data_IF_740589024558
#
_entry.id   IF_740589024558
#
_cell.length_a   1.000
_cell.length_b   1.000
_cell.length_c   1.000
_cell.angle_alpha   90.00
_cell.angle_beta   90.00
_cell.angle_gamma   90.00
#
_symmetry.space_group_name_H-M   'P 1'
#
loop_
_entity.id
_entity.type
_entity.pdbx_description
1 polymer ?
#
# COMPACT_ATOMS: atom_id res chain seq x y z
N UNK A 1 -16.09 0.12 -36.26
CA UNK A 1 -16.22 -1.12 -35.43
C UNK A 1 -16.39 -1.06 -34.01
N UNK A 2 -16.66 -1.15 -33.54
CA UNK A 2 -16.79 -1.35 -31.74
C UNK A 2 -15.32 -2.86 -31.22
N UNK A 3 -14.86 -2.21 -30.31
CA UNK A 3 -13.73 -2.88 -30.12
C UNK A 3 -14.94 -4.00 -28.56
N UNK A 4 -14.55 -5.54 -28.68
CA UNK A 4 -15.51 -6.02 -27.64
C UNK A 4 -15.30 -5.95 -26.66
N UNK A 5 -13.89 -5.63 -25.82
CA UNK A 5 -14.17 -5.95 -24.73
C UNK A 5 -14.26 -4.09 -24.29
N UNK A 6 -13.56 -2.87 -24.69
CA UNK A 6 -13.53 -1.42 -24.00
C UNK A 6 -14.76 -1.13 -24.86
N UNK A 7 -15.86 -1.45 -25.99
CA UNK A 7 -16.47 -0.66 -26.93
C UNK A 7 -16.20 1.07 -27.45
N UNK A 8 -14.43 1.10 -27.16
CA UNK A 8 -13.77 2.18 -28.14
C UNK A 8 -14.45 1.56 -29.39
N UNK A 9 -14.85 3.01 -30.32
CA UNK A 9 -14.20 2.55 -31.89
C UNK A 9 -12.85 2.46 -32.44
N UNK A 10 -12.97 1.40 -32.90
CA UNK A 10 -11.77 0.76 -34.01
C UNK A 10 -11.78 0.76 -35.29
N UNK A 11 -10.69 1.15 -36.30
CA UNK A 11 -10.99 1.11 -37.60
C UNK A 11 -10.86 -1.04 -37.67
N UNK A 12 -11.43 -0.72 -39.33
CA UNK A 12 -10.83 -2.39 -39.41
C UNK A 12 -9.33 -2.94 -39.23
N UNK A 13 -8.49 -1.94 -39.64
CA UNK A 13 -7.62 -2.69 -40.45
C UNK A 13 -6.71 -2.59 -39.11
N UNK A 14 -6.94 -2.58 -37.87
CA UNK A 14 -5.75 -2.45 -36.78
C UNK A 14 -5.91 -4.43 -36.50
N UNK A 15 -4.74 -4.49 -36.30
CA UNK A 15 -4.51 -5.78 -35.80
C UNK A 15 -5.38 -5.98 -33.79
N UNK A 16 -5.12 -4.80 -33.25
CA UNK A 16 -4.99 -4.59 -31.93
C UNK A 16 -6.10 -3.54 -31.61
N UNK A 17 -6.70 -3.18 -30.45
CA UNK A 17 -7.82 -2.11 -30.13
C UNK A 17 -6.31 -1.48 -29.96
N UNK A 18 -6.29 0.29 -30.48
CA UNK A 18 -5.67 1.35 -29.82
C UNK A 18 -5.73 2.15 -28.54
N UNK A 19 -6.97 1.40 -28.03
CA UNK A 19 -7.10 2.24 -26.39
C UNK A 19 -6.70 1.01 -25.85
N UNK A 20 -7.43 -0.27 -25.51
CA UNK A 20 -6.92 -1.65 -24.72
C UNK A 20 -6.25 -2.40 -24.85
N UNK A 21 -5.52 -2.72 -26.30
CA UNK A 21 -4.79 -3.53 -27.01
C UNK A 21 -5.36 -5.01 -27.28
N UNK A 22 -6.87 -4.91 -26.78
CA UNK A 22 -7.72 -6.31 -27.21
C UNK A 22 -7.02 -6.52 -28.80
N UNK A 23 -7.09 -7.90 -28.80
CA UNK A 23 -6.38 -8.41 -29.85
C UNK A 23 -7.64 -8.76 -30.88
N UNK A 24 -7.85 -7.41 -31.76
CA UNK A 24 -9.51 -8.01 -32.86
C UNK A 24 -9.17 -8.93 -33.75
N UNK A 25 -7.67 -9.36 -34.27
CA UNK A 25 -8.00 -10.56 -35.67
C UNK A 25 -7.37 -11.36 -34.94
N UNK A 26 -7.20 -11.23 -33.81
CA UNK A 26 -6.36 -12.80 -33.39
C UNK A 26 -7.36 -13.85 -32.51
N UNK A 27 -6.77 -14.87 -32.30
CA UNK A 27 -7.52 -16.06 -32.78
C UNK A 27 -8.67 -16.44 -30.91
N UNK A 28 -9.61 -17.36 -30.74
CA UNK A 28 -10.25 -17.22 -30.02
C UNK A 28 -9.40 -17.31 -28.73
N UNK A 29 -8.60 -17.90 -28.55
CA UNK A 29 -7.42 -18.56 -27.31
C UNK A 29 -6.86 -16.85 -26.72
N UNK A 30 -6.56 -16.41 -27.77
CA UNK A 30 -5.53 -14.95 -27.30
C UNK A 30 -6.62 -14.09 -27.31
N UNK A 31 -8.01 -13.89 -27.13
CA UNK A 31 -8.83 -13.09 -26.97
C UNK A 31 -9.11 -13.05 -25.69
N UNK A 32 -9.64 -14.88 -25.67
CA UNK A 32 -9.72 -15.26 -24.19
C UNK A 32 -8.67 -14.64 -23.22
N UNK A 33 -6.92 -15.37 -23.41
CA UNK A 33 -6.22 -14.66 -22.53
C UNK A 33 -6.02 -13.39 -22.41
N UNK A 34 -6.12 -12.79 -23.27
CA UNK A 34 -6.34 -11.14 -22.97
C UNK A 34 -7.07 -10.81 -21.71
N UNK A 35 -8.96 -10.88 -22.27
CA UNK A 35 -9.92 -10.95 -20.86
C UNK A 35 -9.27 -11.61 -19.40
N UNK A 36 -8.90 -13.03 -19.44
CA UNK A 36 -8.55 -13.44 -18.41
C UNK A 36 -7.20 -12.48 -17.63
N UNK A 37 -6.09 -11.83 -18.65
CA UNK A 37 -5.05 -11.29 -17.57
C UNK A 37 -5.90 -10.08 -17.39
N UNK A 38 -7.15 -9.23 -18.34
CA UNK A 38 -7.13 -8.35 -17.64
C UNK A 38 -8.19 -8.73 -16.29
N UNK A 39 -8.51 -9.25 -16.23
CA UNK A 39 -9.62 -9.79 -14.96
C UNK A 39 -8.66 -9.66 -13.94
N UNK A 40 -7.53 -10.83 -13.96
CA UNK A 40 -6.47 -10.57 -13.35
C UNK A 40 -5.87 -9.83 -12.11
N UNK A 41 -5.28 -8.92 -13.12
CA UNK A 41 -4.77 -7.29 -13.20
C UNK A 41 -6.29 -6.68 -12.48
N UNK A 42 -6.69 -6.47 -13.02
CA UNK A 42 -7.71 -5.87 -12.18
C UNK A 42 -8.15 -5.79 -10.65
N UNK A 43 -8.11 -7.37 -10.35
CA UNK A 43 -8.08 -8.18 -8.92
C UNK A 43 -7.55 -7.82 -7.83
N UNK A 44 -6.04 -8.29 -9.26
CA UNK A 44 -4.72 -7.55 -8.10
C UNK A 44 -3.95 -6.54 -7.56
N UNK A 45 -4.98 -5.66 -8.40
CA UNK A 45 -5.14 -3.98 -7.99
C UNK A 45 -5.76 -3.64 -7.18
N UNK A 46 -7.13 -4.25 -7.33
CA UNK A 46 -8.38 -4.20 -5.47
C UNK A 46 -7.79 -4.50 -4.68
N UNK A 47 -7.32 -6.05 -4.63
CA UNK A 47 -6.69 -6.23 -3.46
C UNK A 47 -6.09 -5.57 -2.94
N UNK A 48 -4.99 -4.92 -3.35
CA UNK A 48 -3.86 -3.92 -2.91
C UNK A 48 -4.15 -2.79 -2.43
N UNK A 49 -5.40 -2.44 -3.03
CA UNK A 49 -6.19 -1.15 -2.00
C UNK A 49 -7.07 -1.57 -0.95
N UNK A 50 -7.38 -2.81 -0.57
CA UNK A 50 -7.58 -3.77 0.34
C UNK A 50 -6.04 -3.90 1.78
N UNK A 51 -5.03 -4.34 0.90
CA UNK A 51 -3.66 -3.84 1.89
C UNK A 51 -3.86 -2.64 2.39
N UNK A 52 -3.48 -1.69 1.38
CA UNK A 52 -3.14 0.15 1.88
C UNK A 52 -4.06 0.51 2.74
N UNK A 53 -6.00 -0.35 2.44
CA UNK A 53 -6.39 0.22 3.87
C UNK A 53 -5.88 -0.51 5.26
N UNK A 54 -6.12 -1.51 5.28
CA UNK A 54 -5.06 -2.43 6.65
C UNK A 54 -3.91 -1.82 6.61
N UNK A 55 -2.79 -1.40 6.47
CA UNK A 55 -1.88 -0.65 6.37
C UNK A 55 -1.91 0.66 7.29
N UNK A 56 -3.15 1.21 6.60
CA UNK A 56 -3.30 2.78 6.77
C UNK A 56 -3.74 2.65 7.99
N UNK A 57 -4.96 1.64 8.39
CA UNK A 57 -5.24 1.52 9.86
C UNK A 57 -4.35 1.23 11.03
N UNK A 58 -3.15 0.35 10.60
CA UNK A 58 -1.67 0.24 11.24
C UNK A 58 -1.43 1.33 11.95
N UNK A 59 -0.83 2.21 10.79
CA UNK A 59 -0.76 3.43 11.26
C UNK A 59 -1.55 4.36 12.06
N UNK A 60 -2.43 4.60 11.66
CA UNK A 60 -3.54 5.03 12.99
C UNK A 60 -3.46 4.52 14.40
N UNK A 61 -3.69 3.09 14.23
CA UNK A 61 -3.57 2.28 15.85
C UNK A 61 -2.09 3.07 16.24
N UNK A 62 -0.65 2.88 15.23
CA UNK A 62 0.24 3.23 16.41
C UNK A 62 -0.04 4.81 16.53
N UNK A 63 -0.37 5.25 15.72
CA UNK A 63 -0.38 6.56 15.84
C UNK A 63 -0.92 7.09 17.17
N UNK A 64 -2.29 6.46 17.53
CA UNK A 64 -3.10 6.70 18.44
C UNK A 64 -2.15 6.25 19.58
N UNK A 65 -1.49 5.32 19.75
CA UNK A 65 -0.72 4.10 20.56
C UNK A 65 0.14 4.94 21.29
N UNK A 66 1.22 5.54 20.29
CA UNK A 66 1.97 6.41 20.84
C UNK A 66 1.47 7.79 21.23
N UNK A 67 0.44 8.50 21.07
CA UNK A 67 0.02 9.62 21.47
C UNK A 67 -0.53 9.04 23.17
N UNK A 68 -1.35 7.89 23.57
CA UNK A 68 -2.37 7.43 24.64
C UNK A 68 -1.59 7.13 25.31
N UNK A 69 -0.78 5.90 24.71
CA UNK A 69 -0.11 5.01 25.96
C UNK A 69 0.54 5.95 27.00
N UNK A 70 1.72 7.28 26.62
CA UNK A 70 1.72 7.76 27.90
C UNK A 70 1.32 8.45 28.65
N UNK A 71 -0.08 8.44 28.71
CA UNK A 71 -0.64 9.13 29.83
C UNK A 71 -1.92 8.17 30.39
N UNK A 72 -1.60 6.72 29.89
CA UNK A 72 -1.93 5.68 30.80
C UNK A 72 -1.41 5.23 32.01
N UNK A 73 -1.92 5.27 33.10
CA UNK A 73 -1.11 4.43 34.67
C UNK A 73 -0.01 3.22 34.04
N UNK A 74 -0.49 2.37 33.28
CA UNK A 74 0.45 1.13 32.49
C UNK A 74 1.60 1.95 31.95
N UNK A 75 2.30 2.82 31.64
CA UNK A 75 2.83 3.48 31.34
C UNK A 75 4.61 3.10 32.20
N UNK A 76 4.39 3.50 33.49
CA UNK A 76 5.17 3.60 34.73
C UNK A 76 5.75 4.97 34.49
N UNK A 77 6.37 4.75 35.34
CA UNK A 77 7.60 6.52 35.50
C UNK A 77 8.54 6.64 34.19
N UNK A 78 7.71 7.30 33.36
CA UNK A 78 7.92 7.54 32.02
C UNK A 78 8.56 9.17 32.26
N UNK A 79 9.59 9.51 31.63
CA UNK A 79 9.92 11.08 32.07
C UNK A 79 9.25 11.84 30.78
N UNK A 80 9.23 13.42 31.22
CA UNK A 80 8.35 14.30 30.46
C UNK A 80 8.71 14.43 28.82
N UNK A 81 10.50 14.22 28.86
CA UNK A 81 10.82 14.43 27.93
C UNK A 81 10.77 13.30 26.63
N UNK A 82 10.53 11.57 27.65
CA UNK A 82 9.93 10.40 26.52
C UNK A 82 8.54 10.51 25.95
N UNK A 83 7.82 11.10 27.21
CA UNK A 83 6.04 11.91 26.72
C UNK A 83 6.47 12.49 25.79
N UNK A 84 6.86 13.55 25.48
CA UNK A 84 7.25 14.51 24.43
C UNK A 84 7.59 13.59 22.85
N UNK A 85 8.45 12.58 23.14
CA UNK A 85 9.07 12.45 21.54
C UNK A 85 8.05 11.43 21.17
N UNK A 86 7.45 10.54 22.01
CA UNK A 86 6.33 9.84 21.72
C UNK A 86 5.04 10.21 21.16
N UNK A 87 4.71 11.32 21.45
CA UNK A 87 3.24 11.75 20.98
C UNK A 87 4.24 12.19 19.88
N UNK A 88 4.86 13.15 19.70
CA UNK A 88 5.65 13.63 18.67
C UNK A 88 5.80 12.28 17.50
N UNK A 89 6.22 11.23 17.80
CA UNK A 89 6.36 9.91 16.51
C UNK A 89 4.84 9.69 16.28
N UNK A 90 4.02 9.97 17.44
CA UNK A 90 2.54 9.19 17.30
C UNK A 90 1.98 10.11 16.03
N UNK A 91 1.81 11.33 16.33
CA UNK A 91 1.73 12.79 14.96
C UNK A 91 2.27 12.18 13.69
N UNK A 92 3.72 12.18 14.02
CA UNK A 92 4.07 11.80 12.54
C UNK A 92 3.34 10.09 11.70
N UNK A 93 3.21 9.46 12.60
CA UNK A 93 2.14 7.90 12.13
C UNK A 93 1.09 8.40 11.60
N UNK A 94 0.63 9.25 12.74
CA UNK A 94 -0.79 9.99 11.95
C UNK A 94 -0.93 10.77 10.63
N UNK A 95 -0.09 11.79 10.51
CA UNK A 95 0.19 12.38 9.60
C UNK A 95 0.18 11.25 8.39
N UNK A 96 1.59 10.08 8.27
CA UNK A 96 1.65 9.19 7.37
C UNK A 96 0.72 8.52 6.76
N UNK A 97 -0.26 8.53 8.15
CA UNK A 97 -1.48 7.64 7.89
C UNK A 97 -2.74 8.16 6.76
N UNK A 98 -2.39 9.38 7.38
CA UNK A 98 -3.37 10.29 6.12
C UNK A 98 -2.47 10.55 5.10
N UNK A 99 -1.48 10.80 4.48
CA UNK A 99 -0.76 10.87 3.74
C UNK A 99 -0.73 9.66 2.39
N UNK A 100 -1.09 8.43 3.25
CA UNK A 100 -1.74 6.84 2.32
C UNK A 100 -2.60 6.99 1.40
N UNK A 101 -3.68 8.51 1.64
CA UNK A 101 -4.92 8.53 0.71
C UNK A 101 -3.94 9.31 -0.65
N UNK A 102 -3.03 9.80 -0.33
CA UNK A 102 -2.94 10.95 -1.27
C UNK A 102 -1.72 10.19 -2.46
N UNK A 103 -0.51 9.45 -1.73
CA UNK A 103 0.57 8.67 -2.01
C UNK A 103 0.97 8.00 -1.27
N UNK A 104 0.33 6.61 -1.19
CA UNK A 104 0.53 5.33 -0.99
C UNK A 104 2.36 4.97 -0.89
N UNK A 105 2.63 5.03 -1.72
CA UNK A 105 4.02 4.30 -1.52
C UNK A 105 4.70 5.04 -0.42
N UNK A 106 4.59 6.40 -0.70
CA UNK A 106 5.22 7.31 0.07
C UNK A 106 5.44 6.88 1.47
N UNK A 107 3.94 6.97 1.45
CA UNK A 107 3.38 6.90 2.80
C UNK A 107 3.63 5.71 3.84
N UNK A 108 3.66 4.87 2.89
CA UNK A 108 3.76 3.53 3.93
C UNK A 108 5.65 3.41 3.45
N UNK A 109 6.19 3.44 3.05
CA UNK A 109 7.54 3.71 2.81
C UNK A 109 8.51 4.21 3.69
N UNK A 110 8.31 5.79 4.27
CA UNK A 110 9.06 6.37 4.98
C UNK A 110 9.17 5.65 6.82
N UNK A 111 7.20 5.36 6.82
CA UNK A 111 7.33 4.98 8.02
C UNK A 111 7.96 3.41 8.30
N UNK A 112 7.95 2.67 7.66
CA UNK A 112 8.55 1.63 7.07
C UNK A 112 10.33 1.51 7.44
N UNK A 113 10.69 2.29 6.60
CA UNK A 113 12.24 2.49 6.76
C UNK A 113 12.34 3.22 8.27
N UNK A 114 11.79 4.21 8.90
CA UNK A 114 12.12 4.92 9.95
C UNK A 114 11.97 4.23 10.90
N UNK A 115 11.16 3.22 10.95
CA UNK A 115 11.00 1.59 12.08
C UNK A 115 12.03 0.94 12.19
N UNK A 116 12.47 0.43 10.62
CA UNK A 116 13.55 -0.33 10.63
C UNK A 116 15.04 -0.02 10.99
N UNK A 117 14.97 1.66 10.72
CA UNK A 117 16.49 2.40 11.04
C UNK A 117 16.17 2.29 13.10
N UNK A 118 15.19 2.69 13.55
CA UNK A 118 14.96 2.49 14.60
C UNK A 118 15.40 0.89 15.11
N UNK A 119 15.18 0.39 14.80
CA UNK A 119 15.16 -1.44 15.11
C UNK A 119 16.64 -1.78 14.94
N UNK A 120 17.80 -0.86 13.56
CA UNK A 120 18.46 -0.92 14.02
C UNK A 120 19.39 -0.46 15.13
N UNK A 121 18.97 0.91 15.38
CA UNK A 121 19.72 1.69 16.51
C UNK A 121 19.40 1.09 18.03
N UNK A 122 18.46 0.33 18.29
CA UNK A 122 18.08 -0.40 19.27
C UNK A 122 19.24 -1.82 19.16
N UNK A 123 19.84 -2.33 18.09
CA UNK A 123 20.00 -3.41 18.41
C UNK A 123 21.29 -2.97 18.66
N UNK A 124 22.31 -1.77 18.38
CA UNK A 124 23.45 -1.68 18.21
C UNK A 124 23.78 -0.86 19.86
N UNK A 125 22.60 -0.94 20.58
CA UNK A 125 22.49 0.00 22.00
C UNK A 125 22.39 -1.21 22.80
N UNK A 126 21.28 -1.87 22.70
CA UNK A 126 21.05 -3.24 24.04
C UNK A 126 20.14 -4.42 23.00
N UNK A 127 20.45 -5.82 22.30
CA UNK A 127 19.49 -6.80 22.32
C UNK A 127 18.53 -7.22 22.41
N UNK A 128 18.57 -7.33 23.63
CA UNK A 128 17.55 -7.29 24.78
C UNK A 128 16.23 -6.27 23.91
N UNK A 129 16.30 -4.81 24.04
CA UNK A 129 15.46 -4.19 23.72
C UNK A 129 14.52 -4.62 22.53
N UNK A 130 14.95 -5.30 21.66
CA UNK A 130 14.40 -5.87 20.29
C UNK A 130 13.24 -6.86 21.03
N UNK A 131 13.95 -7.33 21.64
CA UNK A 131 12.82 -8.92 22.13
C UNK A 131 11.59 -8.15 22.92
N UNK A 132 11.63 -7.02 23.64
CA UNK A 132 10.75 -6.73 23.96
C UNK A 132 9.40 -6.46 23.57
N UNK A 133 8.32 -6.56 23.49
CA UNK A 133 7.73 -6.02 22.19
C UNK A 133 7.60 -6.75 20.93
N UNK A 134 8.01 -7.70 20.84
CA UNK A 134 8.13 -8.47 19.70
C UNK A 134 7.29 -8.47 18.69
N UNK A 135 6.31 -8.92 19.17
CA UNK A 135 4.82 -9.42 18.70
C UNK A 135 4.59 -8.05 18.31
N UNK A 136 4.46 -6.81 18.67
CA UNK A 136 3.55 -5.54 17.97
C UNK A 136 4.55 -5.12 16.95
N UNK A 137 5.97 -5.05 17.28
CA UNK A 137 6.97 -4.72 16.15
C UNK A 137 7.04 -5.66 14.53
N UNK A 138 6.34 -7.39 15.33
CA UNK A 138 6.31 -7.75 13.91
C UNK A 138 5.12 -7.45 13.07
N UNK A 139 4.07 -7.18 13.93
CA UNK A 139 2.83 -6.88 13.26
C UNK A 139 2.72 -5.40 12.58
N UNK A 140 4.10 -4.57 12.96
CA UNK A 140 3.65 -3.54 12.00
C UNK A 140 4.98 -3.38 10.91
N UNK A 141 6.00 -4.21 11.31
CA UNK A 141 6.81 -4.20 10.19
C UNK A 141 6.24 -5.43 9.01
N UNK A 142 5.37 -6.17 9.15
CA UNK A 142 4.71 -7.41 8.04
C UNK A 142 3.22 -6.59 7.37
N UNK A 143 2.57 -5.80 8.16
CA UNK A 143 1.77 -5.33 7.84
C UNK A 143 1.89 -4.18 7.27
N UNK A 144 2.62 -2.84 7.29
CA UNK A 144 3.50 -2.12 6.60
C UNK A 144 4.27 -2.96 5.28
N UNK A 145 4.98 -3.72 6.01
CA UNK A 145 5.47 -4.22 4.22
C UNK A 145 4.60 -5.11 3.29
N UNK A 146 3.62 -5.50 3.57
CA UNK A 146 2.50 -6.66 2.61
C UNK A 146 2.03 -5.28 1.95
N UNK A 147 1.54 -4.12 2.62
CA UNK A 147 0.97 -2.90 2.16
C UNK A 147 2.01 -2.09 1.05
N UNK A 148 3.45 -2.27 1.40
CA UNK A 148 4.32 -1.84 0.75
C UNK A 148 4.43 -2.20 -0.57
N UNK A 149 4.52 -3.59 -0.31
CA UNK A 149 4.75 -4.83 -1.74
C UNK A 149 3.18 -4.40 -2.64
N UNK A 150 2.40 -4.80 -2.36
CA UNK A 150 1.11 -4.71 -3.01
C UNK A 150 0.97 -3.39 -3.57
N UNK A 151 1.03 -2.39 -3.21
CA UNK A 151 0.74 -1.30 -3.59
C UNK A 151 2.04 -0.60 -5.07
N UNK A 152 3.28 -1.07 -4.65
CA UNK A 152 4.32 -1.66 -5.51
C UNK A 152 4.12 -1.99 -6.90
N UNK A 153 3.39 -3.06 -6.34
CA UNK A 153 2.97 -4.03 -7.86
C UNK A 153 1.70 -3.82 -8.47
N UNK A 154 0.50 -2.81 -7.69
CA UNK A 154 -0.25 -2.29 -8.12
C UNK A 154 0.05 -1.15 -9.36
N UNK A 155 0.38 -0.58 -8.82
CA UNK A 155 1.26 0.68 -9.39
C UNK A 155 2.50 0.15 -11.07
N UNK A 156 2.67 -1.12 -10.64
CA UNK A 156 3.43 -1.52 -11.82
C UNK A 156 2.45 -1.79 -13.22
N UNK A 157 1.62 -2.28 -13.21
CA UNK A 157 0.02 -3.27 -13.54
C UNK A 157 -0.34 -1.60 -13.56
N UNK A 158 -0.70 -0.84 -13.12
CA UNK A 158 -0.98 0.26 -13.72
C UNK A 158 -0.42 1.02 -14.67
N UNK A 159 1.24 0.94 -14.64
CA UNK A 159 1.85 1.85 -15.25
C UNK A 159 1.86 0.68 -16.83
N UNK A 160 2.24 -0.39 -16.89
CA UNK A 160 1.90 -1.13 -17.88
C UNK A 160 0.53 -1.51 -18.44
N UNK A 161 -0.84 -1.06 -18.05
CA UNK A 161 -1.96 -1.26 -18.76
C UNK A 161 -2.49 -0.39 -18.40
N UNK A 162 -2.39 1.01 -18.93
CA UNK A 162 -3.31 2.21 -19.23
C UNK A 162 -4.61 2.37 -19.56
N UNK A 163 -5.04 1.40 -19.83
CA UNK A 163 -6.62 0.85 -19.95
C UNK A 163 -6.96 0.76 -18.40
N UNK A 164 -6.79 -0.06 -17.72
CA UNK A 164 -6.98 -0.46 -16.55
C UNK A 164 -6.72 0.76 -15.34
N UNK A 165 -5.47 1.59 -15.57
CA UNK A 165 -5.32 2.71 -14.85
C UNK A 165 -6.64 3.81 -15.15
N UNK A 166 -6.91 4.12 -16.33
CA UNK A 166 -8.03 4.66 -16.93
C UNK A 166 -9.77 4.82 -16.04
N UNK A 167 -9.58 3.01 -15.46
CA UNK A 167 -10.49 2.42 -14.91
C UNK A 167 -10.87 2.55 -13.57
N UNK A 168 -10.08 2.10 -13.01
CA UNK A 168 -9.29 1.77 -11.45
C UNK A 168 -8.19 2.95 -11.53
N UNK A 169 -9.14 4.09 -10.50
CA UNK A 169 -8.63 5.07 -9.87
C UNK A 169 -8.26 4.62 -8.34
N UNK A 170 -6.73 4.72 -7.89
CA UNK A 170 -6.28 5.18 -6.73
C UNK A 170 -7.30 6.01 -5.82
N UNK A 171 -7.81 5.36 -4.88
CA UNK A 171 -8.55 6.16 -4.06
C UNK A 171 -10.30 6.87 -3.62
N UNK A 172 -11.27 5.42 -4.49
CA UNK A 172 -12.43 5.94 -4.72
C UNK A 172 -13.41 5.05 -3.39
N UNK A 173 -12.44 4.28 -2.70
CA UNK A 173 -12.82 3.52 -1.58
C UNK A 173 -12.50 3.42 -0.65
#
# INVERSE_FOLDING_TARGET
MKCKYCQTETTEETAECNVCRYPIKGTEKEQASFVAKQIIQKREVEESYEKLKKARNILFIIGGFYIVFPFTPLSGTITQFAIIVSVILGVIFTIFAFLTYKSPLVAIGIPLFLTLAFYVVLLLINPILLFTGLLWKIIIVSGLGYGFASVWKSNQILKENQYLASIVRPGQS
#
